data_IF_384262503622
#
_entry.id   IF_384262503622
#
_cell.length_a   1.000
_cell.length_b   1.000
_cell.length_c   1.000
_cell.angle_alpha   90.00
_cell.angle_beta   90.00
_cell.angle_gamma   90.00
#
_symmetry.space_group_name_H-M   'P 1'
#
loop_
_entity.id
_entity.type
_entity.pdbx_description
1 polymer ?
#
# COMPACT_ATOMS: atom_id res chain seq x y z
N UNK A 1 7.66 -4.60 -14.51
CA UNK A 1 6.70 -3.89 -13.80
C UNK A 1 6.58 -2.42 -14.24
N UNK A 2 5.94 -0.96 -13.58
CA UNK A 2 5.54 0.38 -13.66
C UNK A 2 7.42 0.41 -13.32
N UNK A 3 8.25 -0.22 -12.02
CA UNK A 3 9.45 0.21 -12.19
C UNK A 3 10.71 -0.61 -12.53
N UNK A 4 10.05 -1.21 -13.44
CA UNK A 4 11.25 -2.08 -14.46
C UNK A 4 10.73 -1.09 -15.83
N UNK A 5 9.90 -0.86 -16.28
CA UNK A 5 9.56 -0.17 -17.34
C UNK A 5 8.79 1.23 -17.46
N UNK A 6 8.94 1.60 -16.77
CA UNK A 6 8.59 3.14 -16.27
C UNK A 6 6.64 3.30 -16.86
N UNK A 7 6.08 4.59 -16.14
CA UNK A 7 5.35 4.84 -17.26
C UNK A 7 4.90 6.26 -17.71
N UNK A 8 4.40 6.31 -18.50
CA UNK A 8 3.95 7.66 -18.92
C UNK A 8 3.81 8.87 -18.06
N UNK A 9 4.68 9.38 -17.60
CA UNK A 9 4.32 10.77 -16.72
C UNK A 9 2.57 11.43 -17.23
N UNK A 10 2.04 11.61 -18.34
CA UNK A 10 0.65 12.20 -18.73
C UNK A 10 -0.32 12.04 -18.20
N UNK A 11 0.36 10.37 -18.25
CA UNK A 11 -1.57 8.98 -17.88
C UNK A 11 -1.61 9.43 -16.46
N UNK A 12 -1.08 9.43 -15.55
CA UNK A 12 -2.12 9.90 -14.09
C UNK A 12 -2.81 11.23 -14.03
N UNK A 13 -2.14 11.97 -15.03
CA UNK A 13 -2.53 13.18 -15.04
C UNK A 13 -3.82 13.50 -15.10
N UNK A 14 -4.15 12.55 -16.54
CA UNK A 14 -5.32 11.95 -17.55
C UNK A 14 -6.23 11.48 -16.50
N UNK A 15 -6.14 10.59 -16.03
CA UNK A 15 -6.55 9.51 -14.99
C UNK A 15 -7.17 10.16 -13.53
N UNK A 16 -6.66 11.12 -13.04
CA UNK A 16 -6.84 12.07 -12.55
C UNK A 16 -7.81 13.48 -12.68
N UNK A 17 -7.46 13.68 -13.94
CA UNK A 17 -8.52 14.64 -14.02
C UNK A 17 -10.03 14.02 -14.46
N UNK A 18 -9.95 13.14 -14.91
CA UNK A 18 -11.76 12.23 -15.39
C UNK A 18 -11.99 11.69 -13.90
N UNK A 19 -11.30 11.03 -12.99
CA UNK A 19 -11.75 10.85 -11.56
C UNK A 19 -12.37 12.21 -11.16
N UNK A 20 -11.29 13.33 -11.29
CA UNK A 20 -12.31 14.80 -10.30
C UNK A 20 -13.85 14.84 -11.02
N UNK A 21 -13.88 14.73 -12.23
CA UNK A 21 -14.67 15.32 -13.08
C UNK A 21 -16.04 14.16 -12.75
N UNK A 22 -15.83 12.80 -12.48
CA UNK A 22 -16.63 12.03 -12.12
C UNK A 22 -17.29 11.94 -10.77
N UNK A 23 -16.08 12.78 -9.99
CA UNK A 23 -16.38 13.17 -8.73
C UNK A 23 -17.43 14.64 -8.40
N UNK A 24 -16.93 15.42 -8.84
CA UNK A 24 -17.85 16.33 -9.41
C UNK A 24 -19.68 15.85 -9.99
N UNK A 25 -19.60 15.19 -10.86
CA UNK A 25 -20.71 15.01 -11.19
C UNK A 25 -21.82 13.95 -10.55
N UNK A 26 -21.12 13.19 -9.34
CA UNK A 26 -21.60 12.51 -8.33
C UNK A 26 -22.23 13.50 -7.61
N UNK A 27 -21.24 14.61 -7.19
CA UNK A 27 -21.60 15.83 -5.99
C UNK A 27 -22.61 17.00 -6.49
N UNK A 28 -23.03 16.71 -8.05
CA UNK A 28 -24.09 18.00 -8.09
C UNK A 28 -25.15 17.12 -8.65
N UNK A 29 -25.19 15.40 -8.82
CA UNK A 29 -25.90 14.75 -9.06
C UNK A 29 -26.22 15.11 -10.61
N UNK A 30 -25.71 15.15 -11.19
CA UNK A 30 -25.02 14.50 -12.76
C UNK A 30 -25.42 12.94 -13.13
N UNK A 31 -25.39 12.22 -13.93
CA UNK A 31 -25.65 11.39 -14.89
C UNK A 31 -24.25 10.58 -14.48
N UNK A 32 -23.85 9.58 -13.74
CA UNK A 32 -23.07 8.87 -13.87
C UNK A 32 -22.79 7.64 -14.72
N UNK A 33 -21.89 7.13 -15.17
CA UNK A 33 -21.73 6.47 -16.29
C UNK A 33 -21.03 4.82 -15.83
N UNK A 34 -21.21 4.49 -14.71
CA UNK A 34 -20.27 3.14 -14.24
C UNK A 34 -20.22 2.43 -15.37
N UNK A 35 -18.87 1.84 -15.81
CA UNK A 35 -18.48 1.39 -16.62
C UNK A 35 -16.36 1.34 -16.41
N UNK A 36 -15.70 0.60 -16.92
CA UNK A 36 -14.61 0.24 -16.49
C UNK A 36 -13.98 1.66 -17.94
N UNK A 37 -13.08 2.25 -17.77
CA UNK A 37 -12.87 3.35 -18.81
C UNK A 37 -11.08 2.78 -18.87
N UNK A 38 -11.19 2.37 -20.25
CA UNK A 38 -9.56 2.20 -20.31
C UNK A 38 -9.15 2.99 -21.53
N UNK A 39 -7.89 3.76 -20.85
CA UNK A 39 -6.91 4.38 -21.53
C UNK A 39 -5.69 4.10 -22.34
N UNK A 40 -5.38 4.10 -23.57
CA UNK A 40 -4.20 4.16 -23.95
C UNK A 40 -4.49 6.04 -24.75
N UNK A 41 -3.07 6.19 -24.09
CA UNK A 41 -2.69 7.11 -24.40
C UNK A 41 -1.99 7.46 -25.40
N UNK A 42 -1.01 6.34 -26.06
CA UNK A 42 -0.50 6.48 -26.93
C UNK A 42 -0.69 6.30 -28.15
N UNK A 43 -1.99 5.94 -28.54
CA UNK A 43 -3.06 5.19 -29.46
C UNK A 43 -4.19 6.42 -29.87
N UNK A 44 -4.45 7.28 -28.10
CA UNK A 44 -5.17 8.15 -28.14
C UNK A 44 -6.93 7.47 -27.90
N UNK A 45 -6.79 5.88 -27.24
CA UNK A 45 -7.86 5.44 -27.69
C UNK A 45 -8.64 5.50 -26.10
N UNK A 46 -10.05 5.65 -26.37
CA UNK A 46 -10.86 5.34 -25.16
C UNK A 46 -11.72 4.38 -25.08
N UNK A 47 -12.02 3.63 -23.84
CA UNK A 47 -13.11 2.33 -24.13
C UNK A 47 -13.78 2.32 -22.52
N UNK A 48 -15.20 2.62 -22.65
CA UNK A 48 -15.89 2.32 -21.90
C UNK A 48 -16.25 0.51 -21.71
N UNK A 49 -16.24 -0.12 -20.66
CA UNK A 49 -16.11 -1.61 -20.79
C UNK A 49 -17.41 -1.50 -19.46
N UNK A 50 -18.16 -2.15 -20.03
CA UNK A 50 -19.41 -2.24 -19.21
C UNK A 50 -19.23 -3.92 -18.26
N UNK A 51 -19.38 -2.94 -17.08
CA UNK A 51 -19.04 -4.20 -16.12
C UNK A 51 -20.24 -3.94 -14.81
N UNK A 52 -20.64 -5.29 -14.69
CA UNK A 52 -21.72 -6.16 -13.99
C UNK A 52 -21.32 -6.73 -13.10
N UNK A 53 -21.89 -5.99 -11.95
CA UNK A 53 -21.87 -7.01 -10.77
C UNK A 53 -21.86 -8.67 -10.65
N UNK A 54 -21.18 -8.74 -10.08
CA UNK A 54 -21.07 -10.97 -9.78
C UNK A 54 -22.13 -11.22 -9.15
N UNK A 55 -23.29 -12.08 -9.73
CA UNK A 55 -23.65 -13.01 -8.85
C UNK A 55 -23.07 -13.76 -7.47
N UNK A 56 -23.54 -13.65 -6.62
CA UNK A 56 -23.58 -14.41 -5.45
C UNK A 56 -21.59 -14.06 -4.53
N UNK A 57 -21.48 -12.82 -5.34
CA UNK A 57 -20.46 -11.71 -4.70
C UNK A 57 -20.16 -12.30 -2.99
N UNK A 58 -19.24 -12.27 -2.56
CA UNK A 58 -19.43 -12.08 -0.93
C UNK A 58 -19.49 -11.10 -0.71
N UNK A 59 -18.82 -10.50 -1.20
CA UNK A 59 -18.50 -8.67 -0.54
C UNK A 59 -20.14 -7.96 -1.12
N UNK A 60 -20.05 -7.27 -2.11
CA UNK A 60 -20.63 -7.12 -3.12
C UNK A 60 -22.34 -7.30 -2.85
N UNK A 61 -22.38 -8.74 -3.11
CA UNK A 61 -23.77 -9.33 -2.96
C UNK A 61 -24.58 -9.35 -1.45
N UNK A 62 -23.53 -10.45 -0.98
CA UNK A 62 -23.66 -11.04 0.68
C UNK A 62 -23.46 -10.41 1.73
N UNK A 63 -23.24 -8.95 1.40
CA UNK A 63 -22.49 -7.91 2.58
C UNK A 63 -21.84 -8.80 3.40
N UNK A 64 -20.83 -9.62 2.91
CA UNK A 64 -19.77 -10.53 4.20
C UNK A 64 -18.93 -9.60 3.61
N UNK A 65 -18.52 -8.34 5.09
CA UNK A 65 -17.04 -7.48 4.89
C UNK A 65 -16.11 -7.80 5.72
N UNK A 66 -15.39 -9.74 5.73
CA UNK A 66 -14.56 -9.99 6.64
C UNK A 66 -13.53 -8.98 6.35
N UNK A 67 -12.49 -8.80 5.62
CA UNK A 67 -11.79 -7.89 5.42
C UNK A 67 -11.91 -6.54 6.26
N UNK A 68 -13.40 -5.95 6.57
CA UNK A 68 -13.20 -4.63 7.41
C UNK A 68 -13.42 -5.34 9.08
N UNK A 69 -13.52 -6.29 9.32
CA UNK A 69 -14.01 -6.52 10.63
C UNK A 69 -12.56 -7.85 11.53
N UNK A 70 -12.44 -8.64 10.75
CA UNK A 70 -11.30 -8.86 10.62
C UNK A 70 -9.78 -8.59 10.57
N UNK A 71 -9.44 -8.24 12.15
CA UNK A 71 -7.73 -7.58 11.57
C UNK A 71 -6.88 -9.12 11.56
N UNK A 72 -6.24 -8.39 9.95
CA UNK A 72 -5.16 -9.44 9.38
C UNK A 72 -3.89 -8.71 9.32
N UNK A 73 -2.99 -10.00 10.17
CA UNK A 73 -1.44 -9.66 9.73
C UNK A 73 -1.33 -9.41 7.99
N UNK A 74 -1.51 -8.28 7.55
CA UNK A 74 -0.54 -8.49 6.12
C UNK A 74 0.77 -8.59 5.97
N UNK A 75 1.27 -8.88 5.18
CA UNK A 75 2.47 -8.48 4.52
C UNK A 75 2.52 -8.60 3.10
N UNK A 76 3.06 -7.71 2.17
CA UNK A 76 2.34 -7.08 1.05
C UNK A 76 3.93 -6.82 0.20
N UNK A 77 4.35 -6.93 -0.79
CA UNK A 77 5.32 -6.88 -1.39
C UNK A 77 5.14 -5.55 -2.41
N UNK A 78 5.78 -4.35 -2.16
CA UNK A 78 5.72 -3.18 -2.71
C UNK A 78 5.97 -3.28 -3.97
N UNK A 79 5.40 -3.46 -5.15
CA UNK A 79 6.10 -3.83 -6.59
C UNK A 79 7.04 -2.27 -6.70
N UNK A 80 7.86 -3.15 -7.11
CA UNK A 80 8.96 -2.41 -7.86
C UNK A 80 9.92 -1.89 -7.00
N UNK A 81 9.66 -1.65 -5.45
CA UNK A 81 10.56 -1.13 -4.88
C UNK A 81 11.76 -1.86 -3.83
N UNK A 82 11.64 -3.11 -4.33
CA UNK A 82 12.75 -4.34 -3.50
C UNK A 82 11.82 -4.33 -1.66
N UNK A 83 11.20 -4.30 -1.58
CA UNK A 83 10.40 -3.86 -0.49
C UNK A 83 8.85 -4.30 0.24
N UNK A 84 8.87 -4.97 1.15
CA UNK A 84 8.07 -5.54 1.44
C UNK A 84 7.62 -4.75 2.77
N UNK A 85 6.13 -4.45 3.09
CA UNK A 85 5.21 -3.85 3.89
C UNK A 85 4.55 -4.70 4.62
N UNK A 86 4.86 -5.13 6.56
CA UNK A 86 4.65 -6.30 7.31
C UNK A 86 3.44 -4.74 8.10
N UNK A 87 2.20 -5.26 8.14
CA UNK A 87 1.49 -4.77 8.95
C UNK A 87 1.11 -5.87 9.79
N UNK A 88 0.67 -5.26 11.39
CA UNK A 88 1.10 -6.61 12.67
C UNK A 88 -0.57 -6.34 12.48
N UNK A 89 -0.69 -7.89 13.34
CA UNK A 89 -2.40 -8.22 13.76
C UNK A 89 -2.93 -6.98 15.02
N UNK A 90 -2.06 -6.89 15.83
CA UNK A 90 -2.30 -5.88 16.58
C UNK A 90 -1.67 -4.33 16.31
N UNK A 91 -2.04 -3.19 15.84
CA UNK A 91 -1.80 -2.42 16.17
C UNK A 91 -1.69 -1.37 17.71
N UNK A 92 -0.46 -1.98 18.39
CA UNK A 92 -0.26 -1.40 19.48
C UNK A 92 0.97 -0.21 19.23
N UNK A 93 0.55 1.18 19.95
CA UNK A 93 1.07 2.49 20.08
C UNK A 93 2.60 1.90 20.18
N UNK A 94 3.51 1.80 19.45
CA UNK A 94 4.98 1.86 19.54
C UNK A 94 5.69 2.90 20.06
N UNK A 95 6.11 2.86 21.30
CA UNK A 95 7.49 3.40 21.47
C UNK A 95 8.40 3.70 20.71
N UNK A 96 8.50 4.74 19.81
CA UNK A 96 9.63 5.10 18.63
C UNK A 96 11.12 5.12 19.06
N UNK A 97 10.93 6.11 20.29
CA UNK A 97 12.25 6.35 20.95
C UNK A 97 12.82 5.26 22.15
N UNK A 98 12.02 4.26 22.21
CA UNK A 98 12.69 2.77 23.09
C UNK A 98 12.97 1.96 21.84
N UNK A 99 12.21 2.05 20.75
CA UNK A 99 12.94 1.21 19.87
C UNK A 99 14.02 2.03 19.02
N UNK A 100 14.53 2.98 19.04
CA UNK A 100 15.44 3.56 18.65
C UNK A 100 16.50 3.41 19.58
N UNK A 101 16.73 3.29 20.85
CA UNK A 101 17.68 3.15 21.35
C UNK A 101 18.05 1.62 21.84
N UNK A 102 16.86 0.31 21.26
CA UNK A 102 17.28 -0.92 21.03
C UNK A 102 18.53 -1.18 19.77
N UNK A 103 18.07 -0.50 18.54
CA UNK A 103 18.03 -0.61 17.53
C UNK A 103 19.97 0.32 16.99
N UNK A 104 19.94 1.46 17.77
CA UNK A 104 21.15 2.26 18.16
C UNK A 104 22.68 1.10 17.91
N UNK A 105 22.23 0.34 18.91
CA UNK A 105 23.35 -0.85 18.94
C UNK A 105 23.82 -1.63 18.01
N UNK A 106 22.40 -2.08 16.80
CA UNK A 106 22.60 -2.48 15.82
C UNK A 106 23.23 -2.32 14.33
N UNK A 107 22.94 -0.62 14.07
CA UNK A 107 22.90 -0.59 13.02
C UNK A 107 22.74 1.46 13.26
N UNK A 108 22.26 1.66 12.06
CA UNK A 108 22.01 3.46 12.10
C UNK A 108 20.39 3.49 12.35
N UNK A 109 20.24 4.39 13.14
CA UNK A 109 19.03 4.82 13.65
C UNK A 109 18.51 6.35 13.17
N UNK A 110 17.80 6.76 12.81
CA UNK A 110 17.13 8.16 12.60
C UNK A 110 15.36 8.50 13.03
N UNK A 111 15.24 8.96 14.06
CA UNK A 111 13.34 9.27 14.70
C UNK A 111 13.29 9.74 14.36
N UNK A 112 11.95 10.35 13.94
CA UNK A 112 11.01 11.28 13.64
C UNK A 112 9.69 11.12 14.24
N UNK A 113 8.99 12.06 14.66
CA UNK A 113 7.70 11.39 15.45
C UNK A 113 7.00 10.85 15.34
N UNK A 114 6.60 10.39 13.99
CA UNK A 114 6.02 9.71 13.51
C UNK A 114 6.44 8.30 12.74
N UNK A 115 7.92 7.94 12.79
CA UNK A 115 8.62 7.02 11.88
C UNK A 115 9.94 6.84 12.45
N UNK A 116 10.69 5.72 12.83
CA UNK A 116 12.05 5.41 13.14
C UNK A 116 12.41 4.73 11.96
N UNK A 117 13.35 5.28 11.27
CA UNK A 117 14.56 4.54 10.33
C UNK A 117 15.42 3.91 10.98
N UNK A 118 15.47 2.61 10.60
CA UNK A 118 16.49 1.92 10.88
C UNK A 118 17.35 0.96 9.78
N UNK A 119 18.49 1.50 9.78
CA UNK A 119 19.33 0.91 8.36
C UNK A 119 20.79 0.12 8.53
N UNK A 120 20.84 -1.13 8.12
CA UNK A 120 21.70 -1.86 8.24
C UNK A 120 22.81 -1.93 6.69
N UNK A 121 23.71 -2.57 7.15
CA UNK A 121 24.14 -3.23 5.38
C UNK A 121 23.37 -3.52 4.51
N UNK A 122 22.74 -4.12 4.84
CA UNK A 122 21.93 -5.46 4.34
C UNK A 122 20.32 -4.85 3.83
N UNK A 123 19.99 -4.12 4.56
CA UNK A 123 18.34 -3.68 4.47
C UNK A 123 18.19 -2.36 5.51
N UNK A 124 17.27 -1.86 4.95
CA UNK A 124 16.92 -0.28 5.78
C UNK A 124 14.95 -0.92 5.71
N UNK A 125 14.67 0.01 6.82
CA UNK A 125 13.61 -0.57 7.77
C UNK A 125 12.66 0.81 7.86
N UNK A 126 12.04 1.16 7.57
CA UNK A 126 10.99 2.32 7.95
C UNK A 126 10.06 1.59 8.78
N UNK A 127 9.52 1.88 9.94
CA UNK A 127 8.50 1.72 11.32
C UNK A 127 7.89 2.96 11.93
N UNK A 128 6.65 2.74 11.62
CA UNK A 128 5.96 3.31 12.13
C UNK A 128 5.37 3.30 13.34
N UNK A 129 4.56 4.35 13.79
CA UNK A 129 3.99 4.54 15.27
C UNK A 129 2.88 3.60 15.88
N UNK A 130 2.36 2.97 14.36
CA UNK A 130 1.02 1.89 14.83
C UNK A 130 1.52 0.74 14.29
N UNK A 131 2.94 0.63 14.46
CA UNK A 131 4.10 -1.12 14.07
C UNK A 131 3.79 -1.32 12.35
N UNK A 132 3.32 -0.45 11.78
CA UNK A 132 3.37 -0.86 10.54
C UNK A 132 5.25 -0.94 9.89
N UNK A 133 5.84 -1.59 9.25
CA UNK A 133 7.04 -1.59 8.89
C UNK A 133 7.10 -1.31 7.15
N UNK A 134 7.93 -1.44 6.82
CA UNK A 134 8.49 -1.06 5.57
C UNK A 134 9.77 -1.40 5.39
N UNK A 135 10.11 -2.48 4.96
CA UNK A 135 11.59 -3.50 4.67
C UNK A 135 12.19 -3.18 3.28
N UNK A 136 12.74 -2.80 2.91
CA UNK A 136 13.43 -2.70 1.08
C UNK A 136 14.96 -3.14 2.03
N UNK A 137 15.38 -3.75 0.37
CA UNK A 137 15.95 -4.68 -0.08
C UNK A 137 16.06 -6.11 0.01
N UNK A 138 14.44 -6.28 0.34
CA UNK A 138 13.83 -7.61 0.49
C UNK A 138 13.23 -7.94 -0.57
N UNK A 139 12.69 -9.12 -0.98
CA UNK A 139 11.73 -9.16 -1.75
C UNK A 139 10.86 -10.79 -1.75
N UNK A 140 10.93 -11.21 -0.47
CA UNK A 140 10.46 -12.66 0.30
C UNK A 140 9.70 -12.37 1.67
N UNK A 141 8.58 -12.38 1.41
CA UNK A 141 7.43 -12.08 2.64
C UNK A 141 7.82 -13.08 3.64
N UNK A 142 8.36 -14.24 3.66
CA UNK A 142 9.19 -14.53 4.66
C UNK A 142 10.27 -14.19 5.60
N UNK A 143 10.98 -14.10 5.01
CA UNK A 143 12.33 -12.77 5.31
C UNK A 143 11.74 -11.52 5.74
N UNK A 144 10.86 -11.05 5.42
CA UNK A 144 10.24 -9.60 5.61
C UNK A 144 9.64 -10.24 7.27
N UNK A 145 8.80 -10.81 7.71
CA UNK A 145 8.41 -11.22 8.62
C UNK A 145 9.49 -11.87 9.80
N UNK A 146 10.65 -12.80 9.28
CA UNK A 146 11.53 -12.80 10.08
C UNK A 146 12.31 -11.83 10.76
N UNK A 147 12.40 -10.73 10.09
CA UNK A 147 13.28 -9.69 9.90
C UNK A 147 12.31 -8.75 11.23
N UNK A 148 11.23 -8.48 11.01
CA UNK A 148 10.11 -7.83 11.68
C UNK A 148 9.84 -8.54 13.26
N UNK A 149 9.98 -9.21 13.36
CA UNK A 149 9.67 -10.23 14.66
C UNK A 149 11.27 -10.00 15.03
N UNK A 150 12.09 -10.37 14.85
CA UNK A 150 13.90 -10.36 15.24
C UNK A 150 13.95 -8.63 15.73
N UNK A 151 13.97 -7.27 14.85
CA UNK A 151 13.77 -6.32 14.85
C UNK A 151 12.88 -5.66 15.61
N UNK A 152 11.40 -5.36 16.34
CA UNK A 152 10.83 -4.63 15.97
C UNK A 152 9.84 -5.59 17.30
N UNK A 153 9.76 -6.41 17.07
CA UNK A 153 9.36 -7.87 18.29
C UNK A 153 7.72 -7.97 18.37
N UNK A 154 7.59 -8.61 17.33
CA UNK A 154 5.49 -9.62 17.44
C UNK A 154 5.92 -10.70 17.14
#
# INVERSE_FOLDING_TARGET
SCDTVGIINTLPSLISSIESTEALKYLTGEPLDSCLTVVDIWDKDFRCIAVSQREGCPCCVNHNYEFLYTPQESVTVLCGRDAVQVTPLHKGEISLKSLAQKLALLGKVKETPHILFFSTDNFTMSIFCDGRAIIKGINDEKKAKSLYAQYVGF
#
